data_IF_379339670549
#
_entry.id   IF_379339670549
#
_cell.length_a   1.000
_cell.length_b   1.000
_cell.length_c   1.000
_cell.angle_alpha   90.00
_cell.angle_beta   90.00
_cell.angle_gamma   90.00
#
_symmetry.space_group_name_H-M   'P 1'
#
loop_
_entity.id
_entity.type
_entity.pdbx_description
1 polymer ?
#
# COMPACT_ATOMS: atom_id res chain seq x y z
N UNK A 1 -23.10 -4.11 -55.11
CA UNK A 1 -22.09 -3.73 -54.09
C UNK A 1 -22.79 -3.38 -52.49
N UNK A 2 -23.06 -3.90 -51.62
CA UNK A 2 -24.14 -4.37 -50.74
C UNK A 2 -23.00 -3.12 -49.55
N UNK A 3 -23.44 -1.82 -49.28
CA UNK A 3 -22.93 -1.33 -48.31
C UNK A 3 -23.38 -1.47 -47.32
N UNK A 4 -22.70 -2.16 -46.28
CA UNK A 4 -22.91 -2.82 -44.86
C UNK A 4 -23.05 -1.41 -44.21
N UNK A 5 -24.39 -0.17 -43.29
CA UNK A 5 -24.56 0.14 -42.62
C UNK A 5 -24.85 -0.95 -41.38
N UNK A 6 -23.85 -0.62 -40.35
CA UNK A 6 -24.22 -1.28 -39.18
C UNK A 6 -23.92 -0.21 -37.88
N UNK A 7 -25.31 0.50 -37.99
CA UNK A 7 -25.45 1.32 -37.54
C UNK A 7 -26.26 0.31 -36.04
N UNK A 8 -25.16 -0.51 -35.00
CA UNK A 8 -26.03 -0.71 -33.88
C UNK A 8 -26.37 0.09 -32.85
N UNK A 9 -28.06 0.48 -33.02
CA UNK A 9 -27.94 0.83 -31.75
C UNK A 9 -28.17 0.47 -30.32
N UNK A 10 -27.07 0.51 -29.63
CA UNK A 10 -26.30 -0.40 -28.08
C UNK A 10 -27.48 -0.48 -27.54
N UNK A 11 -28.17 -1.38 -27.73
CA UNK A 11 -29.44 -1.66 -26.42
C UNK A 11 -28.34 -2.47 -25.33
N UNK A 12 -28.75 -1.75 -24.18
CA UNK A 12 -28.33 -1.80 -22.87
C UNK A 12 -28.57 -3.18 -22.21
N UNK A 13 -27.90 -3.73 -21.79
CA UNK A 13 -28.06 -5.26 -21.12
C UNK A 13 -29.26 -4.78 -19.64
N UNK A 14 -29.93 -6.26 -19.53
CA UNK A 14 -30.74 -5.56 -18.29
C UNK A 14 -30.02 -5.31 -16.84
N UNK A 15 -28.91 -5.93 -16.57
CA UNK A 15 -28.46 -5.41 -15.56
C UNK A 15 -27.54 -3.88 -15.76
N UNK A 16 -26.96 -3.64 -17.01
CA UNK A 16 -26.94 -2.33 -17.41
C UNK A 16 -28.17 -1.15 -17.03
N UNK A 17 -29.00 -1.44 -17.61
CA UNK A 17 -30.31 -0.82 -17.33
C UNK A 17 -30.69 -0.44 -16.20
N UNK A 18 -30.83 -2.13 -15.04
CA UNK A 18 -30.89 -1.62 -13.30
C UNK A 18 -29.91 -0.25 -13.06
N UNK A 19 -28.34 -1.29 -13.49
CA UNK A 19 -27.58 -0.04 -13.23
C UNK A 19 -27.81 1.49 -13.88
N UNK A 20 -28.34 1.98 -14.82
CA UNK A 20 -29.02 3.15 -14.91
C UNK A 20 -30.08 3.84 -14.76
N UNK A 21 -31.67 3.10 -14.29
CA UNK A 21 -33.11 3.27 -13.69
C UNK A 21 -32.83 3.77 -12.60
N UNK A 22 -31.81 3.18 -11.86
CA UNK A 22 -31.80 3.38 -9.99
C UNK A 22 -31.29 4.44 -9.39
N UNK A 23 -31.85 5.36 -10.02
CA UNK A 23 -30.93 6.53 -9.78
C UNK A 23 -31.26 7.35 -7.97
N UNK A 24 -32.36 6.67 -7.42
CA UNK A 24 -32.52 6.70 -5.89
C UNK A 24 -31.19 6.39 -4.85
N UNK A 25 -30.73 5.65 -4.94
CA UNK A 25 -29.61 4.73 -4.37
C UNK A 25 -28.23 4.55 -4.52
N UNK A 26 -27.22 4.56 -4.25
CA UNK A 26 -26.31 4.64 -4.41
C UNK A 26 -25.58 3.22 -4.99
N UNK A 27 -25.16 3.12 -5.91
CA UNK A 27 -24.55 2.00 -6.97
C UNK A 27 -23.47 1.66 -7.27
N UNK A 28 -23.12 0.24 -7.05
CA UNK A 28 -21.84 -0.20 -7.04
C UNK A 28 -21.97 -0.84 -8.03
N UNK A 29 -20.80 -0.63 -9.43
CA UNK A 29 -21.36 -1.63 -10.56
C UNK A 29 -19.54 -2.50 -10.89
N UNK A 30 -19.72 -3.96 -10.47
CA UNK A 30 -18.68 -5.09 -10.48
C UNK A 30 -18.64 -5.13 -12.40
N UNK A 31 -17.81 -4.85 -13.07
CA UNK A 31 -18.13 -5.05 -13.96
C UNK A 31 -16.52 -5.33 -14.80
N UNK A 32 -16.31 -6.87 -15.62
CA UNK A 32 -14.96 -6.57 -16.64
C UNK A 32 -14.60 -5.92 -17.49
N UNK A 33 -13.10 -6.48 -18.41
CA UNK A 33 -12.70 -4.79 -19.00
C UNK A 33 -13.92 -5.30 -20.13
N UNK A 34 -14.30 -4.52 -21.39
CA UNK A 34 -15.00 -4.09 -22.05
C UNK A 34 -16.61 -4.42 -22.06
N UNK A 35 -17.30 -4.58 -20.69
CA UNK A 35 -18.08 -4.50 -20.29
C UNK A 35 -19.20 -3.34 -20.42
N UNK A 36 -19.07 -2.21 -20.78
CA UNK A 36 -19.04 -0.96 -21.27
C UNK A 36 -19.54 -0.56 -19.87
N UNK A 37 -18.55 0.10 -19.11
CA UNK A 37 -19.13 0.68 -17.75
C UNK A 37 -19.24 2.09 -17.60
N UNK A 38 -18.05 2.68 -18.69
CA UNK A 38 -18.34 4.36 -19.20
C UNK A 38 -19.75 4.53 -20.30
N UNK A 39 -19.39 3.72 -21.13
CA UNK A 39 -21.57 3.62 -21.37
C UNK A 39 -22.40 3.70 -20.67
N UNK A 40 -22.64 2.79 -19.72
CA UNK A 40 -23.72 2.63 -18.31
C UNK A 40 -23.36 4.10 -17.52
N UNK A 41 -22.25 4.90 -17.43
CA UNK A 41 -22.19 5.79 -16.28
C UNK A 41 -22.91 6.94 -16.81
N UNK A 42 -22.13 6.87 -19.02
CA UNK A 42 -23.46 8.07 -19.50
C UNK A 42 -24.49 7.87 -19.15
N UNK A 43 -25.02 7.05 -19.70
CA UNK A 43 -26.46 6.71 -19.75
C UNK A 43 -27.30 7.17 -18.31
N UNK A 44 -26.68 6.76 -17.32
CA UNK A 44 -26.65 6.62 -15.84
C UNK A 44 -26.74 8.25 -15.81
N UNK A 45 -26.29 9.59 -16.19
CA UNK A 45 -25.79 10.69 -16.12
C UNK A 45 -27.16 11.31 -16.43
N UNK A 46 -27.44 10.56 -18.08
CA UNK A 46 -28.67 11.29 -18.86
C UNK A 46 -29.85 10.74 -17.64
N UNK A 47 -29.68 10.05 -17.62
CA UNK A 47 -31.16 9.58 -16.53
C UNK A 47 -31.57 9.91 -14.87
N UNK A 48 -30.34 10.42 -14.59
CA UNK A 48 -30.46 11.55 -13.18
C UNK A 48 -30.91 12.97 -13.63
N UNK A 49 -30.51 13.94 -14.59
CA UNK A 49 -31.02 14.74 -15.51
C UNK A 49 -32.46 14.73 -16.46
N UNK A 50 -32.25 13.36 -16.71
CA UNK A 50 -34.10 12.83 -17.17
C UNK A 50 -35.02 12.78 -15.69
N UNK A 51 -34.69 12.79 -14.83
CA UNK A 51 -35.17 12.00 -13.41
C UNK A 51 -35.66 13.29 -13.07
N UNK A 52 -34.78 13.81 -12.96
CA UNK A 52 -34.85 15.62 -11.81
C UNK A 52 -34.61 16.77 -12.60
N UNK A 53 -35.51 17.20 -13.30
CA UNK A 53 -35.75 18.40 -14.03
C UNK A 53 -34.74 19.55 -13.12
N UNK A 54 -34.85 19.93 -12.23
CA UNK A 54 -34.24 20.82 -11.12
C UNK A 54 -32.80 20.19 -10.85
N UNK A 55 -31.92 19.40 -11.65
CA UNK A 55 -30.76 18.69 -11.10
C UNK A 55 -30.03 19.35 -12.56
N UNK A 56 -28.96 20.30 -12.94
CA UNK A 56 -27.93 20.88 -13.83
C UNK A 56 -26.83 19.96 -13.82
N UNK A 57 -26.08 19.92 -15.21
CA UNK A 57 -25.11 19.51 -15.43
C UNK A 57 -23.77 20.24 -14.34
N UNK A 58 -24.09 21.14 -13.54
CA UNK A 58 -23.04 21.50 -12.67
C UNK A 58 -23.11 20.88 -11.06
N UNK A 59 -24.38 20.58 -11.01
CA UNK A 59 -24.58 19.03 -9.84
C UNK A 59 -24.04 18.21 -9.71
N UNK A 60 -23.70 17.53 -11.03
CA UNK A 60 -23.36 16.22 -11.29
C UNK A 60 -22.09 16.40 -11.39
N UNK A 61 -20.97 15.58 -10.34
CA UNK A 61 -19.68 15.63 -10.27
C UNK A 61 -19.61 13.95 -11.27
N UNK A 62 -18.28 13.98 -12.21
CA UNK A 62 -18.06 12.78 -12.73
C UNK A 62 -16.17 12.36 -12.21
N UNK A 63 -15.89 11.74 -11.65
CA UNK A 63 -14.44 11.38 -11.30
C UNK A 63 -13.82 10.03 -12.50
N UNK A 64 -12.63 10.55 -13.03
CA UNK A 64 -12.21 9.11 -13.68
C UNK A 64 -10.60 9.02 -13.79
N UNK A 65 -10.16 8.01 -13.99
CA UNK A 65 -8.74 7.98 -13.49
C UNK A 65 -7.76 9.06 -14.34
N UNK A 66 -7.97 9.38 -15.46
CA UNK A 66 -7.25 10.02 -16.70
C UNK A 66 -8.20 11.26 -16.61
N UNK A 67 -7.57 12.34 -17.37
CA UNK A 67 -7.61 13.49 -18.03
C UNK A 67 -8.79 13.29 -19.21
N UNK A 68 -7.60 12.25 -19.93
CA UNK A 68 -8.21 11.48 -21.15
C UNK A 68 -9.47 11.03 -21.44
N UNK A 69 -9.65 10.02 -19.86
CA UNK A 69 -10.87 9.46 -19.94
C UNK A 69 -12.26 10.50 -19.55
N UNK A 70 -11.52 11.60 -18.28
CA UNK A 70 -12.46 12.50 -18.15
C UNK A 70 -13.25 13.18 -19.58
N UNK A 71 -12.29 13.46 -20.79
CA UNK A 71 -12.28 14.27 -22.13
C UNK A 71 -13.54 13.32 -22.81
N UNK A 72 -12.94 12.14 -22.84
CA UNK A 72 -13.79 11.76 -23.93
C UNK A 72 -15.36 10.90 -22.88
N UNK A 73 -15.69 11.33 -21.67
CA UNK A 73 -16.56 11.32 -21.25
C UNK A 73 -17.40 11.83 -21.52
N UNK A 74 -16.99 13.80 -21.49
CA UNK A 74 -17.63 14.81 -21.35
C UNK A 74 -18.04 14.77 -23.52
N UNK A 75 -17.09 14.64 -24.16
CA UNK A 75 -17.69 14.29 -25.65
C UNK A 75 -18.73 13.14 -25.94
N UNK A 76 -18.67 12.35 -25.61
CA UNK A 76 -19.49 11.23 -25.32
C UNK A 76 -21.34 11.60 -24.50
N UNK A 77 -21.25 12.37 -23.70
CA UNK A 77 -22.09 13.33 -23.24
C UNK A 77 -22.94 14.51 -24.09
N UNK A 78 -21.88 15.58 -24.62
CA UNK A 78 -22.36 16.33 -25.70
C UNK A 78 -22.98 15.82 -26.91
N UNK A 79 -22.51 14.53 -27.33
CA UNK A 79 -23.04 13.78 -28.12
C UNK A 79 -24.45 13.33 -27.90
N UNK A 80 -24.91 13.11 -27.01
CA UNK A 80 -25.81 12.17 -26.02
C UNK A 80 -26.87 13.39 -26.24
N UNK A 81 -26.56 14.30 -25.64
CA UNK A 81 -27.43 15.78 -25.49
C UNK A 81 -27.76 16.30 -26.69
N UNK A 82 -27.14 16.40 -27.75
CA UNK A 82 -27.52 17.00 -29.29
C UNK A 82 -28.53 15.27 -29.61
N UNK A 83 -28.14 13.94 -29.52
CA UNK A 83 -29.54 13.25 -29.84
C UNK A 83 -30.75 13.69 -29.83
N UNK A 84 -30.52 13.54 -28.07
CA UNK A 84 -31.80 13.61 -27.20
C UNK A 84 -32.43 15.08 -27.29
N UNK A 85 -31.81 15.98 -28.15
CA UNK A 85 -32.50 17.88 -28.48
C UNK A 85 -33.15 17.40 -29.27
N UNK A 86 -32.50 16.22 -30.24
CA UNK A 86 -33.33 16.27 -31.62
C UNK A 86 -34.37 15.15 -31.71
N UNK A 87 -34.60 14.46 -30.65
CA UNK A 87 -35.34 12.80 -30.46
C UNK A 87 -36.40 12.90 -29.77
N UNK A 88 -36.17 14.07 -28.79
CA UNK A 88 -37.02 14.24 -28.03
C UNK A 88 -37.96 15.91 -27.91
N UNK A 89 -38.78 16.13 -28.73
CA UNK A 89 -38.74 17.31 -28.87
C UNK A 89 -39.89 17.79 -27.88
N UNK A 90 -40.40 17.36 -26.42
CA UNK A 90 -40.74 17.70 -25.53
C UNK A 90 -40.07 17.93 -24.62
N UNK A 91 -38.37 17.86 -24.73
CA UNK A 91 -37.66 18.29 -23.38
C UNK A 91 -36.31 19.00 -24.47
N UNK A 92 -36.36 19.09 -25.57
CA UNK A 92 -35.60 19.81 -26.64
C UNK A 92 -34.86 20.37 -25.74
N UNK A 93 -35.19 21.96 -24.96
CA UNK A 93 -34.89 22.91 -24.48
C UNK A 93 -33.96 22.77 -23.21
N UNK A 94 -34.75 21.43 -22.75
CA UNK A 94 -33.66 21.22 -21.89
C UNK A 94 -32.66 20.26 -22.40
N UNK A 95 -32.04 19.22 -23.13
CA UNK A 95 -30.90 19.21 -23.65
C UNK A 95 -30.06 20.06 -24.08
N UNK A 96 -30.64 20.97 -24.88
CA UNK A 96 -29.93 22.08 -25.24
C UNK A 96 -29.13 23.12 -24.44
N UNK A 97 -29.99 23.14 -23.07
CA UNK A 97 -29.55 24.24 -22.26
C UNK A 97 -28.40 22.74 -21.61
N UNK A 98 -28.40 21.88 -20.95
CA UNK A 98 -27.32 20.71 -20.86
C UNK A 98 -26.17 20.86 -21.33
N UNK A 99 -26.18 20.87 -23.02
CA UNK A 99 -25.53 20.99 -23.91
C UNK A 99 -24.44 22.35 -24.14
N UNK A 100 -24.91 23.63 -23.81
CA UNK A 100 -24.13 24.42 -23.90
C UNK A 100 -23.86 24.61 -22.37
N UNK A 101 -24.22 24.13 -21.49
CA UNK A 101 -23.62 23.96 -19.99
C UNK A 101 -22.83 22.87 -19.67
N UNK A 102 -22.60 21.99 -20.79
CA UNK A 102 -21.83 20.73 -20.68
C UNK A 102 -20.14 21.20 -20.31
N UNK A 103 -19.45 22.38 -20.50
CA UNK A 103 -17.89 22.60 -20.38
C UNK A 103 -18.00 23.36 -19.26
N UNK A 104 -18.86 23.76 -18.00
CA UNK A 104 -19.29 23.65 -16.39
C UNK A 104 -18.91 22.52 -15.83
N UNK A 105 -19.80 21.54 -16.72
CA UNK A 105 -19.50 20.41 -15.97
C UNK A 105 -18.52 19.95 -15.43
N UNK A 106 -18.69 19.23 -13.69
CA UNK A 106 -17.78 18.82 -13.28
C UNK A 106 -17.16 17.50 -13.42
N UNK A 107 -16.34 17.30 -14.73
CA UNK A 107 -16.02 16.10 -15.13
C UNK A 107 -14.80 15.92 -15.14
N UNK A 108 -13.75 15.00 -14.35
CA UNK A 108 -12.56 15.11 -14.35
C UNK A 108 -11.84 14.40 -13.83
N UNK A 109 -10.53 14.71 -13.18
CA UNK A 109 -9.89 13.62 -12.26
C UNK A 109 -10.36 13.67 -10.94
N UNK A 110 -10.24 12.90 -9.71
CA UNK A 110 -10.21 13.19 -8.51
C UNK A 110 -9.16 14.83 -7.71
N UNK A 111 -8.15 14.73 -9.02
CA UNK A 111 -7.45 15.60 -8.46
C UNK A 111 -7.63 16.89 -9.34
N UNK A 112 -8.67 16.86 -9.97
CA UNK A 112 -8.82 18.17 -10.27
C UNK A 112 -10.29 18.61 -9.66
N UNK A 113 -10.80 17.57 -8.99
CA UNK A 113 -12.29 17.69 -8.16
C UNK A 113 -11.51 18.29 -6.94
N UNK A 114 -10.59 17.88 -6.21
CA UNK A 114 -9.70 18.59 -5.12
C UNK A 114 -8.95 19.61 -5.17
N UNK A 115 -8.45 20.04 -6.21
CA UNK A 115 -8.30 21.41 -6.83
C UNK A 115 -9.14 22.80 -6.74
N UNK A 116 -10.86 21.96 -7.54
CA UNK A 116 -11.64 22.74 -7.64
C UNK A 116 -12.09 22.77 -6.15
N UNK A 117 -12.38 21.94 -5.18
CA UNK A 117 -12.85 22.20 -3.67
C UNK A 117 -11.80 23.18 -3.08
N UNK A 118 -10.61 23.02 -3.14
CA UNK A 118 -10.07 23.77 -2.41
C UNK A 118 -9.71 25.65 -3.22
N UNK A 119 -9.67 25.44 -4.58
CA UNK A 119 -9.94 26.57 -4.69
C UNK A 119 -11.56 27.68 -3.84
N UNK A 120 -12.01 27.17 -3.85
CA UNK A 120 -13.46 27.50 -3.91
C UNK A 120 -13.00 27.92 -2.21
N UNK A 121 -12.57 27.12 -1.10
CA UNK A 121 -12.26 27.79 -0.22
C UNK A 121 -11.06 27.74 0.40
N UNK A 122 -10.16 28.58 -0.08
CA UNK A 122 -8.79 28.46 -0.01
C UNK A 122 -8.03 29.31 1.53
N UNK A 123 -9.55 29.91 1.99
CA UNK A 123 -9.34 30.78 3.04
C UNK A 123 -9.58 29.74 4.54
N UNK A 124 -10.19 28.47 4.23
CA UNK A 124 -10.62 27.27 4.95
C UNK A 124 -9.85 26.62 5.13
N UNK A 125 -9.17 26.07 3.73
CA UNK A 125 -8.04 25.39 3.87
C UNK A 125 -6.77 25.87 3.93
N UNK A 126 -7.05 26.92 4.59
CA UNK A 126 -5.37 27.39 4.76
C UNK A 126 -4.40 27.18 4.08
N UNK A 127 -4.47 27.46 2.49
CA UNK A 127 -3.96 28.00 1.52
C UNK A 127 -3.69 29.51 1.02
N UNK A 128 -2.83 29.54 0.09
CA UNK A 128 -2.69 30.67 -0.87
C UNK A 128 -4.30 30.87 -1.90
N UNK A 129 -5.11 31.91 -2.12
CA UNK A 129 -5.93 31.58 -3.67
C UNK A 129 -5.14 31.48 -4.72
N UNK A 130 -4.42 31.74 -4.53
CA UNK A 130 -3.20 31.98 -6.34
C UNK A 130 -2.66 30.63 -6.30
N UNK A 131 -2.82 29.95 -5.30
CA UNK A 131 -2.09 28.29 -5.55
C UNK A 131 -1.78 27.87 -7.33
N UNK A 132 -0.65 27.53 -7.60
CA UNK A 132 -0.72 26.94 -8.96
C UNK A 132 -0.76 25.22 -8.50
N UNK A 133 -1.39 24.34 -9.64
CA UNK A 133 -1.15 22.48 -9.25
C UNK A 133 0.64 22.69 -10.06
N UNK A 134 1.28 21.89 -9.61
CA UNK A 134 2.96 21.93 -10.58
C UNK A 134 2.88 20.53 -11.08
N UNK A 135 2.93 21.35 -12.49
CA UNK A 135 3.40 19.84 -13.15
C UNK A 135 4.56 18.89 -13.43
N UNK A 136 4.69 17.65 -13.55
CA UNK A 136 5.43 16.78 -13.49
C UNK A 136 6.90 16.87 -13.69
N UNK A 137 7.27 17.66 -14.45
CA UNK A 137 8.69 18.44 -15.24
C UNK A 137 8.96 19.38 -13.76
N UNK A 138 8.15 20.28 -13.20
CA UNK A 138 8.71 21.59 -12.51
C UNK A 138 8.59 20.36 -11.02
N UNK A 139 7.77 19.51 -10.70
CA UNK A 139 7.39 18.82 -9.57
C UNK A 139 9.10 17.96 -9.30
N UNK A 140 9.41 17.22 -10.41
CA UNK A 140 10.33 16.41 -10.60
C UNK A 140 12.30 17.54 -10.32
N UNK A 141 11.95 18.23 -10.63
CA UNK A 141 13.26 19.96 -10.54
C UNK A 141 12.76 20.40 -9.26
N UNK A 142 12.45 20.69 -8.92
CA UNK A 142 12.12 20.80 -6.94
C UNK A 142 12.35 19.64 -6.15
N UNK A 143 11.65 18.21 -6.80
CA UNK A 143 12.44 17.39 -5.57
C UNK A 143 13.62 17.09 -5.98
N UNK A 144 14.41 17.25 -6.75
CA UNK A 144 16.09 16.97 -6.94
C UNK A 144 16.89 18.10 -6.60
N UNK A 145 16.31 19.31 -6.64
CA UNK A 145 16.77 20.71 -6.00
C UNK A 145 16.73 20.40 -4.48
N UNK A 146 15.80 20.19 -3.83
CA UNK A 146 15.52 19.78 -2.34
C UNK A 146 16.37 19.16 -1.77
N UNK A 147 16.64 17.57 -2.40
CA UNK A 147 17.72 16.43 -2.00
C UNK A 147 18.49 17.10 -2.36
N UNK A 148 18.97 17.74 -3.36
CA UNK A 148 20.35 18.14 -3.08
C UNK A 148 20.44 19.22 -1.80
N UNK A 149 19.70 19.91 -2.18
CA UNK A 149 20.20 21.45 -0.86
C UNK A 149 20.11 20.49 1.22
N UNK A 150 19.39 19.04 1.08
CA UNK A 150 18.90 18.46 2.18
C UNK A 150 20.73 17.41 2.44
N UNK A 151 21.13 17.07 1.34
CA UNK A 151 22.60 16.45 1.50
C UNK A 151 23.52 17.48 1.35
N UNK A 152 23.64 18.53 1.17
CA UNK A 152 24.42 19.58 1.12
C UNK A 152 24.45 20.04 2.82
N UNK A 153 23.29 20.40 3.06
CA UNK A 153 22.81 21.13 4.45
C UNK A 153 23.83 19.55 5.80
N UNK A 154 23.19 18.09 5.20
CA UNK A 154 23.69 17.53 6.44
C UNK A 154 25.27 17.47 6.07
N UNK A 155 25.46 17.50 5.01
CA UNK A 155 27.34 17.64 4.99
C UNK A 155 27.96 18.68 6.04
N UNK A 156 27.19 19.73 5.50
CA UNK A 156 27.60 21.28 6.31
C UNK A 156 27.10 21.19 7.85
N UNK A 157 26.17 20.35 8.30
CA UNK A 157 26.17 20.62 9.47
C UNK A 157 26.82 19.40 10.52
N UNK A 158 27.57 18.77 9.33
CA UNK A 158 28.32 17.82 9.75
C UNK A 158 27.28 16.46 10.52
N UNK A 159 26.45 16.38 10.56
CA UNK A 159 25.23 15.64 10.85
C UNK A 159 25.38 13.86 10.77
N UNK A 160 24.38 13.01 11.48
CA UNK A 160 25.12 11.71 11.30
C UNK A 160 24.43 10.92 10.09
N UNK A 161 23.59 11.83 9.25
CA UNK A 161 22.89 11.43 7.81
C UNK A 161 24.15 11.68 7.03
N UNK A 162 25.14 12.90 7.04
CA UNK A 162 26.32 12.91 6.28
C UNK A 162 27.20 11.16 6.32
N UNK A 163 27.27 10.87 7.61
CA UNK A 163 27.78 9.36 7.00
C UNK A 163 27.57 8.60 6.30
N UNK A 164 26.03 8.31 5.77
CA UNK A 164 25.30 7.62 4.72
C UNK A 164 25.99 8.32 3.24
N UNK A 165 26.13 8.78 3.50
CA UNK A 165 26.50 9.69 2.04
C UNK A 165 27.92 9.40 1.86
N UNK A 166 28.69 9.10 2.25
CA UNK A 166 30.04 8.75 2.46
C UNK A 166 30.10 7.06 1.98
N UNK A 167 29.38 6.46 3.27
CA UNK A 167 29.49 5.30 3.33
C UNK A 167 28.50 4.11 2.10
N UNK A 168 27.59 4.69 1.81
CA UNK A 168 27.27 4.43 0.88
C UNK A 168 27.44 5.33 -0.85
N UNK A 169 26.69 4.71 -1.80
CA UNK A 169 26.19 5.13 -3.21
C UNK A 169 25.21 6.31 -3.05
N UNK A 170 25.94 7.64 -3.36
CA UNK A 170 24.95 8.93 -3.41
C UNK A 170 23.92 8.84 -4.22
N UNK A 171 24.55 8.33 -5.27
CA UNK A 171 23.39 8.32 -6.30
C UNK A 171 22.26 7.28 -6.29
N UNK A 172 21.90 6.27 -5.47
CA UNK A 172 21.20 5.19 -5.02
C UNK A 172 20.25 6.01 -3.89
N UNK A 173 21.12 6.29 -2.92
CA UNK A 173 20.73 7.42 -1.66
C UNK A 173 19.57 8.47 -2.43
N UNK A 174 20.06 9.10 -3.46
CA UNK A 174 19.20 10.07 -4.10
C UNK A 174 18.13 9.60 -4.81
N UNK A 175 18.21 8.87 -5.48
CA UNK A 175 17.48 8.05 -6.48
C UNK A 175 16.32 7.24 -4.61
N UNK A 176 16.85 6.78 -4.34
CA UNK A 176 15.71 6.58 -2.91
C UNK A 176 14.86 7.65 -2.53
N UNK A 177 15.27 8.77 -2.28
CA UNK A 177 15.19 9.90 -1.27
C UNK A 177 13.74 10.31 -2.83
N UNK A 178 14.24 10.83 -3.57
CA UNK A 178 13.53 11.30 -4.96
C UNK A 178 12.46 10.53 -5.05
N UNK A 179 12.50 9.45 -5.12
CA UNK A 179 11.50 7.90 -5.39
C UNK A 179 10.23 8.22 -4.36
N UNK A 180 10.41 8.26 -3.24
CA UNK A 180 9.99 8.11 -1.51
C UNK A 180 9.52 9.72 -1.40
N UNK A 181 9.94 10.58 -2.29
CA UNK A 181 9.31 12.06 -2.15
C UNK A 181 8.18 11.90 -3.22
N UNK A 182 8.23 11.55 -4.01
CA UNK A 182 7.20 11.15 -5.07
C UNK A 182 5.52 10.41 -4.40
N UNK A 183 5.93 9.24 -4.20
CA UNK A 183 5.46 8.66 -3.37
C UNK A 183 4.15 9.41 -2.39
N UNK A 184 4.80 10.30 -1.62
CA UNK A 184 4.24 11.35 -0.42
C UNK A 184 4.01 10.82 0.39
N UNK A 185 2.79 10.91 1.30
CA UNK A 185 2.34 10.37 2.45
C UNK A 185 1.96 9.08 2.79
N UNK A 186 1.88 8.35 1.53
CA UNK A 186 2.20 6.63 1.74
C UNK A 186 3.28 6.19 2.32
N UNK A 187 4.57 7.08 1.88
CA UNK A 187 5.81 6.54 2.47
C UNK A 187 5.90 7.59 3.95
N UNK A 188 5.62 8.58 4.13
CA UNK A 188 5.43 9.28 5.53
C UNK A 188 4.68 8.30 6.76
N UNK A 189 3.24 7.68 6.34
CA UNK A 189 2.77 6.81 6.86
C UNK A 189 3.61 5.70 7.28
N UNK A 190 4.44 4.63 6.48
CA UNK A 190 5.25 3.72 6.67
C UNK A 190 6.34 4.07 7.80
N UNK A 191 6.77 4.79 7.84
CA UNK A 191 8.17 4.88 8.56
C UNK A 191 7.79 6.11 10.01
N UNK A 192 6.65 6.26 10.41
CA UNK A 192 5.98 6.99 11.54
C UNK A 192 6.75 5.98 12.94
N UNK A 193 6.48 4.92 12.99
CA UNK A 193 6.83 3.85 13.57
C UNK A 193 7.91 3.59 14.43
N UNK A 194 9.02 3.59 12.76
CA UNK A 194 10.43 3.59 13.04
C UNK A 194 11.48 5.08 13.54
N UNK A 195 10.76 6.01 13.06
CA UNK A 195 11.55 7.27 14.21
C UNK A 195 10.94 7.89 15.40
N UNK A 196 9.41 6.89 15.56
CA UNK A 196 9.15 7.13 17.17
C UNK A 196 9.88 6.30 18.02
N UNK A 197 10.83 5.50 18.01
CA UNK A 197 11.51 4.28 18.52
C UNK A 197 13.48 4.79 18.74
N UNK A 198 13.72 5.03 19.87
CA UNK A 198 14.56 4.93 20.38
C UNK A 198 15.64 3.74 19.92
N UNK A 199 16.93 3.93 19.80
CA UNK A 199 17.83 3.05 19.38
C UNK A 199 17.54 1.45 20.13
N UNK A 200 17.12 1.77 21.58
CA UNK A 200 16.98 0.63 22.26
C UNK A 200 15.30 -0.17 22.21
N UNK A 201 14.64 0.61 21.91
CA UNK A 201 13.18 0.14 22.02
C UNK A 201 12.84 -0.49 20.20
N UNK A 202 13.85 0.21 19.31
CA UNK A 202 13.72 -0.72 18.40
C UNK A 202 14.25 -1.88 18.40
N UNK A 203 15.66 -2.03 18.83
CA UNK A 203 16.24 -3.35 18.79
C UNK A 203 15.32 -4.27 19.59
N UNK A 204 15.11 -3.82 20.62
CA UNK A 204 13.68 -4.65 21.48
C UNK A 204 12.77 -5.00 20.84
N UNK A 205 12.29 -4.28 19.70
CA UNK A 205 11.15 -4.09 18.84
C UNK A 205 11.53 -5.32 17.78
N UNK A 206 12.83 -5.31 17.28
CA UNK A 206 13.86 -6.46 16.33
C UNK A 206 13.93 -7.28 16.89
N UNK A 207 14.06 -7.57 18.06
CA UNK A 207 14.37 -8.93 18.58
C UNK A 207 12.82 -9.49 18.80
N UNK A 208 12.03 -8.81 19.13
CA UNK A 208 10.74 -9.43 19.25
C UNK A 208 10.61 -10.04 17.87
N UNK A 209 10.50 -9.55 16.74
CA UNK A 209 10.26 -9.33 15.15
C UNK A 209 10.90 -11.00 15.08
N UNK A 210 12.49 -11.34 14.98
CA UNK A 210 13.03 -12.32 15.37
C UNK A 210 12.47 -13.35 15.85
N UNK A 211 12.16 -13.00 17.11
CA UNK A 211 11.72 -14.31 17.76
C UNK A 211 10.55 -14.77 17.59
N UNK A 212 9.65 -13.75 17.10
CA UNK A 212 8.05 -14.37 16.40
C UNK A 212 8.38 -14.88 15.16
N UNK A 213 9.22 -15.11 14.38
CA UNK A 213 9.40 -15.82 13.44
C UNK A 213 10.44 -16.68 13.67
N UNK A 214 11.22 -17.27 15.20
CA UNK A 214 11.58 -18.12 15.13
C UNK A 214 10.76 -19.01 15.85
N UNK A 215 9.86 -18.30 16.74
CA UNK A 215 8.59 -19.15 17.18
C UNK A 215 7.97 -20.15 15.90
N UNK A 216 7.29 -18.99 14.96
CA UNK A 216 7.01 -20.11 13.72
C UNK A 216 7.56 -20.91 13.13
N UNK A 217 8.89 -20.96 12.71
CA UNK A 217 9.84 -21.60 11.94
C UNK A 217 9.80 -23.27 12.80
N UNK A 218 10.32 -22.61 14.57
CA UNK A 218 10.16 -23.89 15.62
C UNK A 218 8.69 -24.80 14.98
N UNK A 219 7.60 -24.10 15.44
CA UNK A 219 6.18 -24.82 14.93
C UNK A 219 6.14 -25.51 13.53
N UNK A 220 6.12 -24.72 12.37
CA UNK A 220 6.07 -25.85 11.58
C UNK A 220 7.00 -27.01 11.11
N UNK A 221 7.90 -26.57 11.96
CA UNK A 221 9.15 -27.94 11.93
C UNK A 221 8.80 -29.14 12.77
N UNK A 222 7.89 -28.68 13.90
CA UNK A 222 7.21 -29.36 14.96
C UNK A 222 5.77 -30.56 14.04
N UNK A 223 5.56 -29.30 13.30
CA UNK A 223 4.19 -29.84 12.78
C UNK A 223 4.90 -30.77 11.45
N UNK A 224 5.84 -30.54 10.46
CA UNK A 224 6.42 -31.30 9.80
C UNK A 224 6.31 -32.65 9.70
N UNK A 225 5.90 -33.42 8.71
CA UNK A 225 5.63 -35.09 8.74
C UNK A 225 6.52 -36.27 9.62
N UNK A 226 7.65 -35.42 8.29
CA UNK A 226 8.79 -36.18 8.09
C UNK A 226 9.31 -35.78 9.33
N UNK A 227 9.47 -34.59 10.45
CA UNK A 227 10.22 -34.85 11.68
C UNK A 227 9.41 -36.01 12.59
N UNK A 228 8.02 -35.41 12.53
CA UNK A 228 7.22 -36.52 13.46
C UNK A 228 7.64 -38.05 13.82
N UNK A 229 7.70 -38.66 12.05
CA UNK A 229 7.95 -39.54 11.46
C UNK A 229 9.29 -40.13 12.12
N UNK A 230 9.99 -39.23 12.01
CA UNK A 230 11.41 -39.70 12.46
C UNK A 230 11.34 -39.60 14.14
N UNK A 231 10.98 -38.53 14.95
CA UNK A 231 10.75 -38.74 15.92
C UNK A 231 10.41 -40.17 16.85
N UNK A 232 9.36 -40.30 15.96
CA UNK A 232 8.48 -41.98 16.62
C UNK A 232 9.72 -42.72 16.03
N UNK A 233 9.85 -42.88 15.42
CA UNK A 233 11.21 -44.06 15.02
C UNK A 233 11.97 -44.14 16.35
N UNK A 234 12.24 -42.60 16.64
CA UNK A 234 13.13 -42.56 17.51
C UNK A 234 13.23 -43.17 18.83
N UNK A 235 11.89 -42.79 19.50
CA UNK A 235 11.22 -43.02 20.48
C UNK A 235 10.77 -44.43 20.69
N UNK A 236 10.65 -45.37 19.58
CA UNK A 236 10.10 -46.20 19.99
C UNK A 236 11.17 -47.18 20.03
N UNK A 237 12.46 -47.18 19.20
CA UNK A 237 13.51 -47.95 18.66
C UNK A 237 14.51 -47.81 20.12
N UNK A 238 15.42 -49.10 20.17
CA UNK A 238 16.69 -49.04 20.68
C UNK A 238 17.98 -49.01 20.02
N UNK A 239 19.34 -49.05 20.07
CA UNK A 239 20.18 -49.02 20.02
C UNK A 239 21.10 -49.44 20.81
N UNK A 240 22.32 -49.89 20.43
CA UNK A 240 23.16 -50.39 21.31
C UNK A 240 24.90 -49.52 21.51
N UNK A 241 25.19 -49.31 22.26
CA UNK A 241 26.87 -48.25 22.88
C UNK A 241 26.53 -47.06 22.65
N UNK A 242 27.29 -46.46 21.71
CA UNK A 242 27.68 -45.09 21.15
C UNK A 242 26.04 -44.39 20.47
N UNK A 243 26.11 -45.72 19.29
CA UNK A 243 24.54 -45.10 18.60
C UNK A 243 23.63 -44.72 19.45
N UNK A 244 23.31 -45.32 20.51
CA UNK A 244 21.95 -45.11 21.51
C UNK A 244 22.42 -43.78 22.55
N UNK A 245 23.46 -43.61 23.13
CA UNK A 245 23.66 -42.35 23.53
C UNK A 245 23.73 -41.06 22.24
N UNK A 246 23.73 -41.36 20.79
CA UNK A 246 23.63 -40.14 19.96
C UNK A 246 22.00 -40.24 20.21
N UNK A 247 21.25 -40.94 19.78
CA UNK A 247 19.42 -41.42 19.64
C UNK A 247 19.14 -40.72 21.43
N UNK A 248 19.80 -41.23 21.85
CA UNK A 248 19.25 -40.38 23.87
C UNK A 248 19.08 -39.10 23.39
N UNK A 249 20.60 -38.52 23.08
CA UNK A 249 21.07 -36.99 22.80
C UNK A 249 19.85 -36.37 21.65
N UNK A 250 19.78 -36.95 20.85
CA UNK A 250 18.53 -36.24 19.53
C UNK A 250 17.24 -36.48 20.07
N UNK A 251 17.01 -36.98 21.33
CA UNK A 251 15.49 -37.35 21.63
C UNK A 251 15.36 -35.78 22.44
N UNK A 252 16.71 -36.43 23.36
CA UNK A 252 16.61 -34.72 24.65
C UNK A 252 16.37 -33.30 24.17
N UNK A 253 17.25 -33.29 22.90
CA UNK A 253 16.98 -31.91 22.26
C UNK A 253 15.69 -31.56 21.58
N UNK A 254 15.33 -32.63 20.74
CA UNK A 254 13.47 -32.33 19.98
C UNK A 254 12.70 -32.66 21.41
N UNK A 255 12.90 -32.98 22.38
CA UNK A 255 12.16 -32.52 23.38
C UNK A 255 11.98 -31.57 24.50
N UNK A 256 13.19 -30.84 24.21
CA UNK A 256 13.52 -29.05 24.55
C UNK A 256 13.00 -28.54 23.55
N UNK A 257 12.76 -29.13 22.30
CA UNK A 257 11.96 -27.87 21.11
C UNK A 257 10.54 -28.73 21.54
N UNK A 258 10.09 -29.51 21.69
CA UNK A 258 8.39 -30.10 21.66
C UNK A 258 7.47 -29.11 23.30
N UNK A 259 8.94 -29.16 24.23
CA UNK A 259 8.43 -28.30 25.40
C UNK A 259 8.40 -26.47 25.36
N UNK A 260 8.77 -26.28 24.14
CA UNK A 260 8.45 -25.27 24.16
C UNK A 260 6.93 -24.05 24.23
N UNK A 261 6.92 -23.13 25.36
CA UNK A 261 5.61 -22.74 25.55
C UNK A 261 5.64 -21.41 25.40
N UNK A 262 4.49 -20.53 24.76
CA UNK A 262 4.20 -19.30 24.62
C UNK A 262 4.02 -18.25 25.20
N UNK A 263 5.36 -17.57 25.91
CA UNK A 263 4.87 -16.68 27.06
C UNK A 263 4.28 -15.35 26.72
N UNK A 264 3.58 -14.98 27.82
CA UNK A 264 2.88 -13.42 27.54
C UNK A 264 4.16 -12.37 27.87
N UNK A 265 4.81 -12.90 28.40
CA UNK A 265 5.61 -11.78 28.52
C UNK A 265 6.68 -11.66 27.74
N UNK A 266 6.70 -10.05 26.95
CA UNK A 266 7.62 -9.76 25.18
C UNK A 266 9.02 -10.43 25.82
N UNK A 267 9.50 -10.03 26.74
CA UNK A 267 11.32 -10.48 27.12
C UNK A 267 11.86 -11.73 27.91
N UNK A 268 10.92 -12.15 28.48
CA UNK A 268 11.22 -13.68 28.25
C UNK A 268 10.66 -14.57 27.43
N UNK A 269 9.92 -14.34 26.32
CA UNK A 269 9.54 -14.71 24.96
C UNK A 269 10.36 -14.20 24.15
N UNK A 270 11.17 -13.73 23.81
CA UNK A 270 12.59 -13.80 23.04
C UNK A 270 13.62 -14.57 23.49
N UNK A 271 13.78 -14.19 25.09
CA UNK A 271 15.06 -15.43 25.39
C UNK A 271 14.04 -16.43 25.24
N UNK A 272 12.99 -16.88 25.31
CA UNK A 272 13.19 -18.75 24.77
C UNK A 272 12.77 -18.65 23.53
N UNK A 273 12.48 -18.32 22.79
CA UNK A 273 12.85 -18.15 21.22
C UNK A 273 14.16 -18.19 21.31
N UNK A 274 15.35 -17.46 21.65
CA UNK A 274 16.55 -17.62 21.57
C UNK A 274 17.17 -18.89 21.86
N UNK A 275 16.53 -19.38 23.20
CA UNK A 275 17.26 -20.66 23.89
C UNK A 275 16.71 -21.97 22.61
N UNK A 276 15.21 -21.93 22.09
CA UNK A 276 14.73 -22.81 21.52
C UNK A 276 15.91 -22.52 19.78
N UNK A 277 15.82 -21.58 20.00
CA UNK A 277 16.30 -21.78 18.30
C UNK A 277 18.13 -21.76 18.42
N UNK A 278 18.83 -21.75 19.42
CA UNK A 278 20.05 -22.80 19.72
C UNK A 278 20.07 -24.30 20.02
N UNK A 279 18.82 -24.60 20.36
CA UNK A 279 18.76 -25.79 20.24
C UNK A 279 18.58 -26.40 19.26
N UNK A 280 17.79 -25.67 18.36
CA UNK A 280 17.83 -26.44 16.89
C UNK A 280 18.80 -26.27 15.67
N UNK A 281 19.63 -25.04 16.29
CA UNK A 281 20.85 -25.15 15.51
C UNK A 281 21.51 -26.07 15.92
N UNK A 282 22.00 -26.41 17.60
CA UNK A 282 22.74 -27.87 18.11
C UNK A 282 22.00 -29.19 17.31
N UNK A 283 20.97 -29.29 16.99
CA UNK A 283 20.51 -30.06 16.14
C UNK A 283 20.89 -30.10 14.91
N UNK A 284 21.10 -29.05 14.17
CA UNK A 284 21.61 -28.84 12.67
C UNK A 284 23.01 -29.60 12.61
N UNK A 285 23.99 -29.10 13.94
CA UNK A 285 24.86 -29.30 13.86
C UNK A 285 25.71 -30.61 14.32
N UNK A 286 24.39 -31.23 14.53
CA UNK A 286 25.32 -33.00 15.11
C UNK A 286 26.51 -33.91 14.06
N UNK A 287 27.43 -33.25 14.48
CA UNK A 287 28.41 -34.01 13.27
C UNK A 287 28.65 -35.09 14.22
N UNK A 288 29.14 -36.24 13.01
CA UNK A 288 29.24 -37.61 13.20
C UNK A 288 27.80 -38.70 13.92
N UNK A 289 27.51 -38.87 13.02
CA UNK A 289 26.77 -40.48 12.61
C UNK A 289 27.81 -41.20 12.21
N UNK A 290 28.74 -41.30 12.65
CA UNK A 290 29.86 -41.99 12.57
C UNK A 290 30.05 -43.36 13.48
N UNK A 291 29.48 -43.92 14.17
CA UNK A 291 28.96 -44.37 15.17
C UNK A 291 28.78 -45.88 13.90
N UNK A 292 29.64 -46.99 14.04
CA UNK A 292 30.00 -48.12 13.62
C UNK A 292 28.81 -48.89 13.74
N UNK A 293 28.15 -50.07 12.92
CA UNK A 293 26.86 -50.82 12.85
C UNK A 293 26.40 -50.87 11.50
N UNK A 294 26.16 -52.02 10.88
CA UNK A 294 25.84 -52.65 9.65
C UNK A 294 24.42 -53.41 9.52
N UNK A 295 23.79 -53.78 10.79
CA UNK A 295 22.22 -54.04 11.06
C UNK A 295 21.23 -53.18 10.15
N UNK A 296 20.27 -53.38 10.00
CA UNK A 296 19.48 -52.62 8.95
C UNK A 296 18.76 -52.01 10.45
N UNK A 297 18.47 -51.63 11.16
CA UNK A 297 17.92 -51.04 12.75
C UNK A 297 19.13 -49.80 12.62
N UNK A 298 20.54 -49.76 12.46
CA UNK A 298 21.43 -49.19 12.81
C UNK A 298 21.62 -48.31 11.50
N UNK A 299 21.05 -48.76 10.73
CA UNK A 299 21.27 -47.81 9.43
C UNK A 299 19.49 -46.83 8.94
N UNK A 300 18.50 -47.69 9.59
CA UNK A 300 17.55 -47.21 9.58
C UNK A 300 17.19 -45.92 10.62
N UNK A 301 18.04 -45.91 12.00
CA UNK A 301 18.14 -45.15 12.73
C UNK A 301 19.29 -44.22 12.87
N UNK A 302 20.42 -44.01 11.77
CA UNK A 302 21.51 -42.99 11.16
C UNK A 302 19.79 -42.33 10.23
N UNK A 303 19.45 -42.91 9.41
CA UNK A 303 18.44 -42.14 8.06
C UNK A 303 18.05 -41.19 9.02
N UNK A 304 16.91 -41.90 10.34
CA UNK A 304 15.54 -40.70 10.73
C UNK A 304 16.75 -39.14 11.82
N UNK A 305 17.55 -39.89 12.11
CA UNK A 305 18.50 -38.92 12.80
C UNK A 305 19.09 -37.93 12.11
N UNK A 306 19.78 -38.13 10.69
CA UNK A 306 19.89 -37.40 9.59
C UNK A 306 18.95 -36.95 9.02
N UNK A 307 17.35 -37.00 9.34
CA UNK A 307 16.61 -36.31 8.73
C UNK A 307 16.14 -35.05 9.77
N UNK A 308 16.05 -35.59 10.53
CA UNK A 308 15.67 -34.14 11.98
C UNK A 308 17.10 -33.64 11.81
N UNK A 309 18.19 -34.11 11.39
CA UNK A 309 19.21 -32.91 11.58
C UNK A 309 19.20 -31.86 10.44
N UNK A 310 18.96 -32.41 9.27
CA UNK A 310 18.60 -31.95 8.06
C UNK A 310 17.46 -30.78 8.07
N UNK A 311 16.40 -31.07 8.33
CA UNK A 311 15.73 -30.37 8.91
C UNK A 311 15.92 -29.02 9.50
N UNK A 312 16.34 -29.04 10.71
CA UNK A 312 17.25 -28.18 11.76
C UNK A 312 17.74 -27.22 10.82
N UNK A 313 18.64 -28.03 10.05
CA UNK A 313 20.13 -27.14 9.33
C UNK A 313 19.39 -26.41 8.29
N UNK A 314 18.32 -26.44 7.61
CA UNK A 314 17.82 -26.10 6.26
C UNK A 314 16.59 -24.90 7.40
N UNK A 315 16.04 -25.30 8.25
CA UNK A 315 15.49 -23.77 9.06
C UNK A 315 16.70 -22.66 9.73
N UNK A 316 17.35 -23.01 10.53
CA UNK A 316 18.46 -22.33 10.71
C UNK A 316 19.12 -21.52 9.70
N UNK A 317 19.28 -21.67 8.49
CA UNK A 317 19.96 -21.27 7.19
C UNK A 317 18.87 -20.08 6.62
N UNK A 318 17.70 -19.95 6.92
CA UNK A 318 16.61 -19.17 6.75
C UNK A 318 17.05 -17.83 7.98
N UNK A 319 17.39 -18.05 8.97
CA UNK A 319 17.14 -16.87 9.50
C UNK A 319 18.65 -16.94 10.89
N UNK A 320 18.85 -15.50 11.26
CA UNK A 320 20.23 -15.41 12.14
C UNK A 320 19.72 -15.44 13.40
N UNK A 321 20.75 -16.36 14.29
CA UNK A 321 20.43 -16.47 15.59
C UNK A 321 20.13 -15.11 16.02
N UNK A 322 21.18 -14.65 16.27
CA UNK A 322 21.17 -13.35 16.57
C UNK A 322 20.86 -11.91 15.90
N UNK A 323 21.08 -11.00 16.02
CA UNK A 323 20.94 -9.47 15.48
C UNK A 323 22.48 -9.16 16.22
N UNK A 324 23.43 -9.18 15.26
CA UNK A 324 25.23 -9.05 15.28
C UNK A 324 25.17 -7.28 14.96
N UNK A 325 26.42 -6.68 15.13
CA UNK A 325 26.43 -5.76 14.95
C UNK A 325 26.71 -4.83 13.73
N UNK A 326 26.41 -5.89 12.84
CA UNK A 326 26.79 -5.33 11.35
C UNK A 326 25.23 -5.43 10.83
N UNK A 327 23.61 -5.85 11.64
CA UNK A 327 22.42 -5.33 11.69
C UNK A 327 22.21 -4.26 12.18
N UNK A 328 22.77 -4.49 13.48
CA UNK A 328 22.47 -3.00 13.81
C UNK A 328 22.79 -1.47 13.40
N UNK A 329 24.71 -1.77 12.70
CA UNK A 329 25.25 -1.04 11.75
C UNK A 329 23.75 -0.05 10.42
N UNK A 330 23.50 -1.91 10.03
CA UNK A 330 22.48 -1.42 8.73
C UNK A 330 21.16 -0.62 9.35
N UNK A 331 20.90 -0.76 10.41
CA UNK A 331 19.53 -0.13 11.04
C UNK A 331 20.21 1.77 11.21
N UNK A 332 21.27 1.91 11.36
CA UNK A 332 21.95 3.17 11.71
C UNK A 332 21.60 3.79 10.35
N UNK A 333 21.88 2.97 9.52
CA UNK A 333 22.30 3.13 7.96
C UNK A 333 20.35 3.91 7.51
N UNK A 334 19.54 2.93 7.79
CA UNK A 334 17.90 3.33 7.73
C UNK A 334 17.08 4.37 8.23
N UNK A 335 17.76 4.58 9.74
CA UNK A 335 17.71 6.03 10.39
C UNK A 335 18.19 7.20 9.49
N UNK A 336 19.46 7.48 9.08
CA UNK A 336 20.01 8.33 8.42
C UNK A 336 19.53 8.18 7.21
N UNK A 337 18.76 7.31 6.45
CA UNK A 337 18.36 7.87 4.74
C UNK A 337 16.96 8.15 5.28
N UNK A 338 16.34 7.84 6.45
CA UNK A 338 14.54 8.45 6.63
C UNK A 338 15.20 9.80 7.31
N UNK A 339 16.36 10.26 8.28
CA UNK A 339 16.65 11.94 8.63
C UNK A 339 17.11 12.23 7.14
N UNK A 340 17.64 11.91 5.96
CA UNK A 340 17.96 12.80 4.53
C UNK A 340 16.73 12.35 4.05
N UNK A 341 15.16 11.47 4.10
CA UNK A 341 14.51 12.12 3.59
C UNK A 341 13.56 12.89 3.94
N UNK A 342 13.07 12.94 5.49
CA UNK A 342 12.73 13.97 6.11
C UNK A 342 13.22 15.78 5.99
N UNK A 343 14.44 15.66 5.62
CA UNK A 343 15.50 17.34 5.66
C UNK A 343 14.76 17.18 4.49
N UNK A 344 14.97 16.15 3.42
CA UNK A 344 14.51 16.43 1.56
C UNK A 344 12.99 16.97 1.49
N UNK A 345 12.26 16.47 2.33
CA UNK A 345 10.86 16.49 2.30
C UNK A 345 10.44 18.10 2.94
N UNK A 346 11.09 18.49 4.01
CA UNK A 346 10.89 19.54 4.70
C UNK A 346 11.64 21.16 3.50
N UNK A 347 12.45 20.52 3.04
CA UNK A 347 13.04 21.82 1.90
C UNK A 347 12.72 21.86 0.78
N UNK A 348 11.04 20.17 0.43
CA UNK A 348 10.38 20.28 -0.87
C UNK A 348 9.11 21.29 -0.34
N UNK A 349 8.63 20.91 0.95
CA UNK A 349 7.64 21.81 1.23
C UNK A 349 7.73 23.21 1.36
N UNK A 350 9.28 23.81 1.97
CA UNK A 350 9.36 25.03 1.85
C UNK A 350 9.43 25.60 0.25
N UNK A 351 9.61 25.22 -0.60
CA UNK A 351 10.16 25.28 -1.90
C UNK A 351 8.58 25.39 -2.46
N UNK A 352 7.32 24.55 -2.34
CA UNK A 352 6.56 24.10 -2.93
C UNK A 352 5.24 25.66 -2.67
N UNK A 353 5.75 26.34 -1.06
CA UNK A 353 5.11 27.16 -0.56
C UNK A 353 5.76 28.44 -1.35
N UNK A 354 7.10 28.57 -1.01
CA UNK A 354 7.72 29.82 -2.11
C UNK A 354 7.18 29.95 -3.33
N UNK A 355 7.10 29.05 -4.20
CA UNK A 355 6.42 29.06 -5.23
C UNK A 355 4.65 29.03 -5.68
N UNK A 356 4.23 29.38 -4.08
CA UNK A 356 2.64 28.91 -4.17
C UNK A 356 1.95 27.97 -5.22
N UNK A 357 2.84 26.82 -5.05
CA UNK A 357 2.45 25.38 -5.92
C UNK A 357 1.99 24.30 -4.71
N UNK A 358 1.19 23.51 -5.24
CA UNK A 358 0.09 22.39 -4.81
C UNK A 358 0.43 20.80 -5.57
N UNK A 359 1.29 20.26 -5.56
CA UNK A 359 1.33 18.67 -6.15
C UNK A 359 -0.21 17.96 -5.72
N UNK A 360 -0.18 16.94 -6.78
CA UNK A 360 -1.04 15.99 -6.57
C UNK A 360 -1.74 15.07 -5.40
N UNK A 361 -0.32 15.13 -4.22
CA UNK A 361 -0.87 14.59 -2.86
C UNK A 361 -1.01 15.35 -2.03
N UNK A 362 -0.48 17.02 -2.10
CA UNK A 362 -0.92 18.22 -1.53
C UNK A 362 -2.60 18.35 -1.91
N UNK A 363 -3.07 18.03 -2.92
CA UNK A 363 -4.63 18.36 -3.26
C UNK A 363 -5.46 17.35 -2.61
N UNK A 364 -4.90 16.00 -2.47
CA UNK A 364 -5.83 15.23 -2.14
C UNK A 364 -5.64 15.59 -0.20
N UNK A 365 -5.02 15.70 0.21
CA UNK A 365 -4.60 15.91 2.37
C UNK A 365 -5.18 17.14 1.92
N UNK A 366 -5.06 17.70 1.52
CA UNK A 366 -5.72 19.38 1.82
C UNK A 366 -7.11 19.59 2.03
N UNK A 367 -7.68 18.63 0.62
CA UNK A 367 -9.06 18.38 0.54
C UNK A 367 -10.04 17.55 1.55
N UNK A 368 -9.13 16.57 2.00
CA UNK A 368 -9.25 15.55 3.34
C UNK A 368 -9.32 16.57 4.58
N UNK A 369 -8.18 16.92 4.94
CA UNK A 369 -8.27 17.88 6.15
C UNK A 369 -9.69 18.91 6.29
N UNK A 370 -9.61 19.23 5.29
CA UNK A 370 -10.94 20.66 5.18
C UNK A 370 -12.37 20.00 5.04
N UNK A 371 -12.34 18.50 4.16
CA UNK A 371 -13.45 17.70 4.78
C UNK A 371 -13.88 17.47 5.66
N UNK A 372 -13.08 17.00 6.37
CA UNK A 372 -12.77 15.83 7.50
C UNK A 372 -12.64 16.67 9.29
N UNK A 373 -12.67 17.99 9.17
CA UNK A 373 -12.50 18.46 10.06
C UNK A 373 -14.18 19.03 10.68
N UNK A 374 -14.02 18.86 12.17
CA UNK A 374 -14.87 19.51 13.14
C UNK A 374 -14.89 20.33 13.22
N UNK A 375 -14.19 21.38 12.83
CA UNK A 375 -14.33 23.14 13.11
C UNK A 375 -15.53 24.11 12.04
N UNK A 376 -15.48 25.09 12.72
CA UNK A 376 -16.60 25.57 11.38
C UNK A 376 -16.36 25.84 9.80
N UNK A 377 -14.68 26.20 9.53
CA UNK A 377 -14.29 26.08 8.14
C UNK A 377 -14.64 24.79 7.32
N UNK A 378 -14.30 23.73 7.91
CA UNK A 378 -14.81 22.46 7.62
C UNK A 378 -16.37 22.27 7.16
N UNK A 379 -17.08 22.74 7.92
CA UNK A 379 -18.65 22.64 8.24
C UNK A 379 -19.28 23.74 7.13
N UNK A 380 -18.84 24.94 7.33
CA UNK A 380 -18.93 25.26 6.05
C UNK A 380 -18.36 24.90 4.46
N UNK A 381 -17.77 24.19 4.46
CA UNK A 381 -17.18 23.93 2.97
C UNK A 381 -18.00 22.28 2.44
N UNK A 382 -18.18 21.40 3.67
CA UNK A 382 -18.92 20.69 3.58
C UNK A 382 -20.80 20.89 3.12
N UNK A 383 -21.60 21.85 3.69
CA UNK A 383 -22.66 22.60 3.75
C UNK A 383 -22.98 22.89 2.07
N UNK A 384 -21.56 23.63 1.70
CA UNK A 384 -21.77 24.22 0.05
C UNK A 384 -21.33 23.01 -0.76
N UNK A 385 -21.26 22.23 -0.33
CA UNK A 385 -21.26 20.55 -1.60
C UNK A 385 -22.34 20.10 -1.25
N UNK A 386 -22.52 20.28 0.00
CA UNK A 386 -24.23 19.07 0.01
C UNK A 386 -25.28 19.95 -0.31
N UNK A 387 -25.59 21.10 -0.95
CA UNK A 387 -26.76 21.96 -1.06
C UNK A 387 -26.51 22.09 -2.37
N UNK A 388 -25.50 21.84 -2.99
CA UNK A 388 -25.14 21.49 -4.69
C UNK A 388 -25.11 20.55 -5.35
N UNK A 389 -24.79 19.66 -4.75
CA UNK A 389 -24.15 18.26 -5.44
C UNK A 389 -25.50 17.42 -5.12
N UNK A 390 -25.60 16.86 -6.37
CA UNK A 390 -27.27 15.95 -6.26
C UNK A 390 -26.18 14.34 -6.55
N UNK A 391 -25.32 14.58 -7.24
CA UNK A 391 -24.70 13.00 -7.06
C UNK A 391 -23.45 13.01 -7.72
N UNK A 392 -22.39 11.84 -7.28
CA UNK A 392 -21.11 11.87 -7.74
C UNK A 392 -21.29 10.45 -8.50
N UNK A 393 -20.45 10.48 -9.41
CA UNK A 393 -20.42 9.18 -10.14
C UNK A 393 -18.69 9.22 -10.40
N UNK A 394 -17.99 7.62 -10.03
CA UNK A 394 -16.79 7.43 -9.98
C UNK A 394 -16.95 6.53 -11.28
N UNK A 395 -15.87 6.79 -12.21
CA UNK A 395 -15.30 5.82 -12.87
C UNK A 395 -13.80 4.92 -12.91
N UNK A 396 -13.84 3.45 -12.22
CA UNK A 396 -12.50 2.75 -12.43
C UNK A 396 -12.57 3.30 -10.84
N UNK A 397 -13.52 2.91 -9.92
CA UNK A 397 -13.44 2.92 -8.35
C UNK A 397 -12.32 1.79 -7.79
N UNK A 398 -11.98 0.92 -8.06
CA UNK A 398 -11.23 0.09 -7.81
C UNK A 398 -9.53 0.35 -7.96
N UNK A 399 -9.06 1.47 -8.77
CA UNK A 399 -8.13 2.24 -9.05
C UNK A 399 -8.29 3.35 -8.19
N UNK A 400 -8.73 3.76 -7.42
CA UNK A 400 -9.28 4.73 -6.16
C UNK A 400 -8.43 4.10 -4.94
N UNK A 401 -6.86 5.35 -4.89
CA UNK A 401 -6.23 4.81 -3.15
C UNK A 401 -7.58 4.69 -2.04
N UNK A 402 -6.81 4.47 -0.95
CA UNK A 402 -7.42 4.64 0.76
C UNK A 402 -8.07 6.25 1.05
N UNK A 403 -6.96 7.15 0.73
CA UNK A 403 -7.12 8.30 0.70
C UNK A 403 -7.94 9.04 0.23
N UNK A 404 -8.36 8.63 -1.11
CA UNK A 404 -9.32 8.99 -2.20
C UNK A 404 -10.38 8.31 -2.24
N UNK A 405 -10.87 7.38 -1.62
CA UNK A 405 -12.16 6.61 -1.26
C UNK A 405 -12.53 7.20 -0.10
N UNK A 406 -11.74 7.74 0.79
CA UNK A 406 -12.03 8.48 2.15
C UNK A 406 -12.40 9.76 1.57
#
# INVERSE_FOLDING_TARGET
>A
MSTNTNTSKSTLTDQQKVAVVNVQKNVLVAAGAGSGKTHVLVERYVELLRTYPEVSVDMIVAVTFTRKAAGEMRNRLKLKFKELADSEPKNSDRWQKCLADIDTAKIGTIHSLCESILKAFPAEASIDPQFEVVDEVTQTELIDESVTRAFSQAVEEGSEEAILLVEMNIDEVRRWCVANLKAGIQFQESYKFMTALDDDALLAHMNRVRAEVQCDLIQELLADESWRQSLDYLAEESADGKLETQRLDVLSLCQSLADFSIESDPDKFVNQCADAWRTLASLGEIINLRVGGNKESAKAMKARMKKIRTLASDAVAELPAEIGSDEIETFRYCRYLIGLFERSSAFYEERKRINLVLDYNDLIERTLLLLRGEDEASSIARRHFQERLYAILVDEFQDTNSLQAE
#
